data_IF_553878089706
#
_entry.id   IF_553878089706
#
_cell.length_a   1.000
_cell.length_b   1.000
_cell.length_c   1.000
_cell.angle_alpha   90.00
_cell.angle_beta   90.00
_cell.angle_gamma   90.00
#
_symmetry.space_group_name_H-M   'P 1'
#
loop_
_entity.id
_entity.type
_entity.pdbx_description
1 polymer ?
#
# COMPACT_ATOMS: atom_id res chain seq x y z
N UNK A 1 25.34 -46.37 32.95
CA UNK A 1 24.30 -47.69 32.73
C UNK A 1 23.49 -47.58 31.67
N UNK A 2 23.82 -48.21 31.04
CA UNK A 2 22.71 -47.24 29.41
C UNK A 2 22.09 -48.62 28.61
N UNK A 3 20.92 -48.24 29.16
CA UNK A 3 19.91 -49.22 28.66
C UNK A 3 19.24 -49.03 26.93
N UNK A 4 19.78 -49.93 26.23
CA UNK A 4 19.53 -50.13 24.84
C UNK A 4 17.97 -50.63 25.01
N UNK A 5 17.32 -50.16 24.10
CA UNK A 5 15.81 -50.86 23.59
C UNK A 5 16.02 -50.96 21.89
N UNK A 6 16.33 -52.34 21.63
CA UNK A 6 16.32 -52.41 20.47
C UNK A 6 14.54 -53.29 19.60
N UNK A 7 14.28 -52.69 18.56
CA UNK A 7 13.61 -53.77 17.69
C UNK A 7 12.33 -54.06 18.30
N UNK A 8 11.09 -53.24 17.03
CA UNK A 8 10.40 -53.74 16.05
C UNK A 8 10.54 -52.91 14.74
N UNK A 9 10.93 -52.97 13.88
CA UNK A 9 10.99 -52.99 12.33
C UNK A 9 9.09 -53.73 11.44
N UNK A 10 8.54 -52.86 11.53
CA UNK A 10 7.03 -53.03 10.62
C UNK A 10 7.41 -52.44 9.14
N UNK A 11 7.82 -53.17 7.88
CA UNK A 11 8.54 -52.29 6.99
C UNK A 11 6.76 -51.51 6.65
N UNK A 12 6.92 -50.15 6.14
CA UNK A 12 5.54 -49.16 5.96
C UNK A 12 5.14 -50.06 4.29
N UNK A 13 3.89 -50.52 4.70
CA UNK A 13 3.40 -50.91 3.42
C UNK A 13 3.49 -48.79 2.32
N UNK A 14 4.05 -49.71 1.08
CA UNK A 14 4.07 -48.46 0.22
C UNK A 14 2.79 -48.43 -0.70
N UNK A 15 1.76 -47.16 0.14
CA UNK A 15 0.71 -46.84 -0.62
C UNK A 15 1.25 -46.24 -2.50
N UNK A 16 0.88 -46.52 -3.05
CA UNK A 16 1.53 -46.04 -4.49
C UNK A 16 0.20 -44.78 -4.46
N UNK A 17 0.47 -43.41 -4.97
CA UNK A 17 -0.32 -42.92 -5.44
C UNK A 17 -1.11 -42.74 -6.27
N UNK A 18 -2.28 -42.56 -5.92
CA UNK A 18 -3.26 -42.67 -7.06
C UNK A 18 -2.77 -41.95 -8.53
N UNK A 19 -3.12 -42.64 -9.87
CA UNK A 19 -2.42 -41.60 -10.94
C UNK A 19 -3.24 -40.69 -10.95
N UNK A 20 -2.41 -39.59 -10.76
CA UNK A 20 -3.37 -38.03 -11.45
C UNK A 20 -3.59 -38.34 -13.02
N UNK A 21 -4.62 -38.14 -13.43
CA UNK A 21 -5.60 -38.50 -14.60
C UNK A 21 -5.45 -36.87 -14.47
N UNK A 22 -4.84 -36.19 -15.17
CA UNK A 22 -4.48 -34.87 -16.10
C UNK A 22 -6.10 -34.49 -16.69
N UNK A 23 -6.71 -33.20 -16.59
CA UNK A 23 -7.68 -32.96 -17.13
C UNK A 23 -8.08 -33.31 -18.31
N UNK A 24 -9.04 -33.95 -18.93
CA UNK A 24 -9.07 -35.01 -20.22
C UNK A 24 -9.49 -33.43 -20.84
N UNK A 25 -8.68 -32.47 -22.05
CA UNK A 25 -8.85 -32.32 -23.20
C UNK A 25 -9.80 -32.11 -23.70
N UNK A 26 -10.43 -31.64 -23.56
CA UNK A 26 -12.71 -31.96 -24.56
C UNK A 26 -11.62 -30.71 -25.93
N UNK A 27 -11.87 -31.74 -27.11
CA UNK A 27 -11.70 -31.37 -28.12
C UNK A 27 -12.54 -30.26 -28.04
N UNK A 28 -12.23 -28.63 -29.30
CA UNK A 28 -13.28 -27.82 -29.35
C UNK A 28 -14.02 -28.39 -29.64
N UNK A 29 -15.61 -27.49 -29.78
CA UNK A 29 -16.86 -27.70 -30.49
C UNK A 29 -16.95 -26.72 -31.25
N UNK A 30 -16.72 -27.08 -32.85
CA UNK A 30 -16.91 -26.68 -33.74
C UNK A 30 -17.76 -26.41 -33.98
N UNK A 31 -18.70 -25.87 -33.23
CA UNK A 31 -20.20 -25.24 -33.94
C UNK A 31 -20.36 -23.84 -34.49
N UNK A 32 -20.27 -24.36 -35.84
CA UNK A 32 -20.21 -23.11 -36.93
C UNK A 32 -21.75 -22.23 -36.66
N UNK A 33 -22.06 -21.01 -35.14
CA UNK A 33 -22.83 -20.66 -35.03
C UNK A 33 -23.61 -19.67 -36.12
N UNK A 34 -24.27 -20.24 -36.68
CA UNK A 34 -25.05 -19.97 -37.89
C UNK A 34 -26.59 -18.44 -37.43
N UNK A 35 -26.59 -18.24 -36.42
CA UNK A 35 -27.23 -17.30 -35.87
C UNK A 35 -27.28 -17.10 -33.99
N UNK A 36 -26.84 -15.89 -33.34
CA UNK A 36 -27.06 -15.41 -32.20
C UNK A 36 -28.27 -14.84 -31.64
N UNK A 37 -28.97 -15.32 -31.03
CA UNK A 37 -29.94 -14.83 -30.17
C UNK A 37 -30.06 -13.38 -29.27
N UNK A 38 -31.43 -12.80 -29.07
CA UNK A 38 -31.41 -11.73 -28.80
C UNK A 38 -31.11 -11.50 -27.01
N UNK A 39 -30.24 -12.46 -26.88
CA UNK A 39 -30.18 -12.47 -24.76
C UNK A 39 -28.80 -12.77 -24.38
N UNK A 40 -27.85 -12.10 -25.20
CA UNK A 40 -26.43 -12.32 -24.12
C UNK A 40 -25.99 -10.91 -23.57
N UNK A 41 -25.57 -10.58 -22.46
CA UNK A 41 -25.09 -9.72 -21.96
C UNK A 41 -24.50 -8.74 -22.80
N UNK A 42 -24.79 -7.92 -22.88
CA UNK A 42 -24.22 -6.62 -23.77
C UNK A 42 -22.87 -6.72 -23.30
N UNK A 43 -21.72 -7.06 -23.67
CA UNK A 43 -20.18 -6.30 -23.25
C UNK A 43 -20.21 -5.23 -23.80
N UNK A 44 -20.25 -4.40 -22.72
CA UNK A 44 -19.91 -3.17 -23.14
C UNK A 44 -18.88 -2.73 -24.04
N UNK A 45 -19.54 -2.51 -25.29
CA UNK A 45 -18.54 -2.23 -26.18
C UNK A 45 -17.75 -1.24 -25.83
N UNK A 46 -16.31 -1.30 -25.85
CA UNK A 46 -15.58 -0.44 -25.50
C UNK A 46 -15.97 1.23 -25.98
N UNK A 47 -15.73 2.03 -25.07
CA UNK A 47 -16.97 3.81 -25.43
C UNK A 47 -16.40 4.35 -26.37
N UNK A 48 -14.87 4.09 -26.92
CA UNK A 48 -14.52 4.20 -28.57
C UNK A 48 -12.84 3.26 -28.67
N UNK A 49 -12.45 3.55 -29.53
CA UNK A 49 -10.68 3.49 -29.89
C UNK A 49 -9.96 4.23 -30.41
N UNK A 50 -8.70 4.65 -30.00
CA UNK A 50 -7.92 5.57 -30.69
C UNK A 50 -6.75 4.98 -31.06
N UNK A 51 -6.50 5.21 -32.66
CA UNK A 51 -4.49 4.35 -33.00
C UNK A 51 -4.05 5.23 -33.66
N UNK A 52 -3.12 5.13 -34.08
CA UNK A 52 -2.07 5.80 -34.75
C UNK A 52 -1.77 5.64 -35.89
N UNK A 53 -1.96 6.28 -36.75
CA UNK A 53 -1.75 5.92 -38.73
C UNK A 53 -0.80 6.36 -39.34
N UNK A 54 -0.08 5.82 -39.89
CA UNK A 54 0.75 6.24 -41.35
C UNK A 54 0.10 6.63 -42.19
N UNK A 55 -0.07 8.01 -42.80
CA UNK A 55 -0.59 8.09 -44.20
C UNK A 55 0.55 8.90 -45.00
N UNK A 56 0.26 8.08 -46.20
CA UNK A 56 1.11 8.76 -47.40
C UNK A 56 1.48 10.12 -47.39
N UNK A 57 0.24 10.89 -47.26
CA UNK A 57 0.47 12.77 -47.02
C UNK A 57 0.60 13.28 -45.80
N UNK A 58 0.01 12.76 -45.05
CA UNK A 58 -0.01 13.59 -43.78
C UNK A 58 0.74 13.01 -42.38
N UNK A 59 1.50 12.00 -42.65
CA UNK A 59 1.92 11.48 -41.54
C UNK A 59 1.78 10.71 -41.20
N UNK A 60 2.24 10.83 -39.39
CA UNK A 60 1.50 9.92 -38.62
C UNK A 60 0.64 10.74 -37.65
N UNK A 61 -1.10 10.21 -38.18
CA UNK A 61 -2.36 10.90 -37.69
C UNK A 61 -2.72 9.83 -36.75
N UNK A 62 -3.48 10.54 -35.39
CA UNK A 62 -4.60 10.07 -34.57
C UNK A 62 -5.74 9.89 -35.34
N UNK A 63 -6.05 8.47 -34.99
CA UNK A 63 -8.09 8.00 -35.92
C UNK A 63 -8.59 7.68 -34.64
N UNK A 64 -9.81 7.78 -34.70
CA UNK A 64 -10.86 6.65 -33.74
C UNK A 64 -12.20 7.54 -33.85
N UNK A 65 -12.77 6.24 -32.98
CA UNK A 65 -14.11 6.90 -33.12
C UNK A 65 -14.76 6.81 -31.68
N UNK A 66 -15.27 7.80 -31.11
CA UNK A 66 -15.87 7.51 -29.35
C UNK A 66 -17.42 7.71 -29.21
N UNK A 67 -18.16 7.28 -28.30
CA UNK A 67 -19.57 7.63 -28.72
C UNK A 67 -19.80 8.93 -27.02
N UNK A 68 -20.60 9.50 -27.68
CA UNK A 68 -21.13 10.99 -26.76
C UNK A 68 -22.31 10.04 -26.61
N UNK A 69 -23.14 10.53 -25.19
CA UNK A 69 -24.07 10.88 -24.89
C UNK A 69 -24.99 11.81 -24.51
N UNK A 70 -25.91 12.46 -25.38
CA UNK A 70 -26.47 13.86 -25.64
C UNK A 70 -28.50 13.10 -24.77
N UNK A 71 -28.56 13.80 -23.68
CA UNK A 71 -29.93 13.89 -23.03
C UNK A 71 -30.64 14.72 -23.76
N UNK A 72 -31.67 14.31 -24.68
CA UNK A 72 -32.60 15.31 -25.45
C UNK A 72 -33.54 15.82 -24.26
N UNK A 73 -34.65 17.07 -24.73
CA UNK A 73 -35.36 17.57 -24.27
C UNK A 73 -36.18 16.84 -23.10
N UNK A 74 -36.40 15.65 -23.62
CA UNK A 74 -37.33 14.63 -23.09
C UNK A 74 -37.19 13.56 -22.28
N UNK A 75 -35.57 13.84 -21.81
CA UNK A 75 -34.77 13.16 -20.81
C UNK A 75 -34.39 11.46 -21.38
N UNK A 76 -34.48 11.24 -22.44
CA UNK A 76 -33.83 10.38 -23.32
C UNK A 76 -32.40 10.08 -23.54
N UNK A 77 -31.61 9.34 -22.96
CA UNK A 77 -30.15 9.41 -23.36
C UNK A 77 -30.12 8.81 -24.79
N UNK A 78 -29.43 9.46 -25.63
CA UNK A 78 -29.38 8.55 -27.14
C UNK A 78 -27.81 8.95 -27.39
N UNK A 79 -27.06 7.80 -27.73
CA UNK A 79 -26.06 7.75 -28.27
C UNK A 79 -25.37 7.69 -29.41
N UNK A 80 -24.59 8.90 -29.56
CA UNK A 80 -24.11 9.12 -30.75
C UNK A 80 -22.46 9.09 -31.22
N UNK A 81 -22.65 8.09 -32.10
CA UNK A 81 -20.56 7.80 -32.45
C UNK A 81 -20.25 9.03 -33.12
N UNK A 82 -19.17 9.53 -32.63
CA UNK A 82 -18.70 10.61 -33.31
C UNK A 82 -17.29 10.46 -33.61
N UNK A 83 -16.37 10.68 -34.76
CA UNK A 83 -15.28 10.59 -35.69
C UNK A 83 -14.45 11.40 -35.80
N UNK A 84 -13.24 11.71 -35.67
CA UNK A 84 -12.35 12.71 -35.65
C UNK A 84 -11.28 12.50 -36.67
N UNK A 85 -10.77 13.33 -37.37
CA UNK A 85 -9.50 12.87 -38.19
C UNK A 85 -8.39 14.06 -37.02
N UNK A 86 -7.31 13.81 -36.38
CA UNK A 86 -6.56 14.82 -35.73
C UNK A 86 -7.42 15.42 -34.61
N UNK A 87 -6.74 15.92 -33.75
CA UNK A 87 -7.21 16.28 -31.88
C UNK A 87 -8.43 15.79 -31.28
N UNK A 88 -8.40 14.04 -31.53
CA UNK A 88 -9.42 14.02 -31.49
C UNK A 88 -9.13 13.40 -29.67
N UNK A 89 -8.26 13.42 -29.07
CA UNK A 89 -8.02 13.55 -27.63
C UNK A 89 -8.46 14.75 -26.99
N UNK A 90 -7.97 16.29 -27.56
CA UNK A 90 -8.46 17.18 -27.05
C UNK A 90 -10.05 17.28 -26.94
N UNK A 91 -10.36 16.75 -28.46
CA UNK A 91 -11.84 17.19 -28.42
C UNK A 91 -12.78 16.53 -27.19
N UNK A 92 -12.27 14.88 -27.18
CA UNK A 92 -13.15 13.81 -26.38
C UNK A 92 -12.76 14.25 -24.70
N UNK A 93 -11.37 14.84 -24.56
CA UNK A 93 -11.89 15.75 -23.25
C UNK A 93 -12.25 17.06 -22.91
N UNK A 94 -12.55 18.00 -24.06
CA UNK A 94 -13.67 19.23 -24.10
C UNK A 94 -15.16 18.24 -23.83
N UNK A 95 -15.41 16.67 -24.74
CA UNK A 95 -17.18 16.64 -24.54
C UNK A 95 -17.18 16.09 -23.63
N UNK A 96 -16.54 14.84 -22.69
CA UNK A 96 -16.47 13.55 -22.30
C UNK A 96 -16.54 14.16 -20.87
N UNK A 97 -16.14 15.74 -20.27
CA UNK A 97 -16.55 15.86 -19.21
C UNK A 97 -15.44 15.30 -18.48
N UNK A 98 -14.40 14.76 -18.92
CA UNK A 98 -13.84 13.45 -17.80
C UNK A 98 -12.57 14.22 -16.62
N UNK A 99 -13.15 14.26 -16.14
CA UNK A 99 -12.91 15.33 -14.98
C UNK A 99 -12.19 16.26 -14.59
N UNK A 100 -12.80 17.44 -14.62
CA UNK A 100 -12.90 18.88 -13.89
C UNK A 100 -11.51 18.28 -13.10
N UNK A 101 -10.03 19.07 -13.73
CA UNK A 101 -8.74 19.03 -12.96
C UNK A 101 -9.38 19.30 -11.11
N UNK A 102 -9.29 18.65 -10.36
CA UNK A 102 -9.24 19.29 -9.32
C UNK A 102 -8.23 20.06 -9.14
N UNK A 103 -7.02 20.28 -10.08
CA UNK A 103 -5.61 20.74 -9.85
C UNK A 103 -5.97 21.87 -9.96
N UNK A 104 -6.95 23.11 -10.51
CA UNK A 104 -6.86 24.28 -10.44
C UNK A 104 -7.10 24.51 -9.20
N UNK A 105 -7.77 24.15 -8.58
CA UNK A 105 -7.80 25.01 -6.97
C UNK A 105 -6.77 24.57 -6.04
N UNK A 106 -5.87 23.21 -6.55
CA UNK A 106 -5.30 22.87 -5.26
C UNK A 106 -4.06 23.74 -5.31
N UNK A 107 -3.63 24.80 -4.57
CA UNK A 107 -2.73 26.30 -4.12
C UNK A 107 -1.69 25.94 -3.27
N UNK A 108 -1.96 25.74 -2.47
CA UNK A 108 -1.16 25.44 -0.76
C UNK A 108 -0.64 23.83 -0.94
N UNK A 109 0.50 24.28 0.12
CA UNK A 109 0.43 22.87 0.58
C UNK A 109 -0.36 21.89 1.29
N UNK A 110 -1.10 22.91 2.03
CA UNK A 110 -2.10 21.99 3.06
C UNK A 110 -3.28 21.25 2.18
N UNK A 111 -3.47 21.73 1.15
CA UNK A 111 -4.76 21.20 0.04
C UNK A 111 -3.87 20.00 -0.31
N UNK A 112 -2.99 20.70 -0.81
CA UNK A 112 -2.15 19.34 -1.98
C UNK A 112 -2.04 17.72 -0.84
N UNK A 113 -1.53 18.11 0.73
CA UNK A 113 -1.66 17.16 1.95
C UNK A 113 -3.08 16.53 2.13
N UNK A 114 -3.66 17.44 1.84
CA UNK A 114 -5.28 16.72 1.78
C UNK A 114 -5.38 15.59 1.16
N UNK A 115 -5.31 16.15 -0.17
CA UNK A 115 -5.49 15.45 -1.58
C UNK A 115 -4.56 14.10 -1.71
N UNK A 116 -3.76 14.35 -1.37
CA UNK A 116 -2.46 13.12 -1.16
C UNK A 116 -2.98 12.04 0.15
N UNK A 117 -3.12 12.71 1.23
CA UNK A 117 -3.82 11.58 2.39
C UNK A 117 -5.34 11.08 1.69
N UNK A 118 -5.74 11.92 1.02
CA UNK A 118 -7.41 10.99 0.49
C UNK A 118 -6.83 9.99 -0.73
N UNK A 119 -5.98 10.00 -1.32
CA UNK A 119 -5.61 8.87 -1.89
C UNK A 119 -4.53 7.59 -1.78
N UNK A 120 -3.76 8.54 -1.05
CA UNK A 120 -2.36 7.49 -0.38
C UNK A 120 -2.94 6.90 0.71
N UNK A 121 -4.11 7.21 2.12
CA UNK A 121 -3.95 6.11 3.15
C UNK A 121 -4.81 5.36 3.12
N UNK A 122 -5.55 4.99 1.96
CA UNK A 122 -6.18 3.28 1.70
C UNK A 122 -5.21 2.59 2.01
N UNK A 123 -3.81 2.77 2.04
CA UNK A 123 -2.72 1.75 1.91
C UNK A 123 -2.09 1.90 3.12
N UNK A 124 -2.32 2.70 4.16
CA UNK A 124 -1.85 2.63 5.41
C UNK A 124 -2.11 2.60 6.34
N UNK A 125 -1.66 1.55 7.41
CA UNK A 125 -1.90 1.41 8.75
C UNK A 125 -2.70 2.17 9.73
N UNK A 126 -3.60 2.31 10.37
CA UNK A 126 -4.19 3.20 11.16
C UNK A 126 -3.34 3.88 12.04
N UNK A 127 -2.64 2.90 12.56
CA UNK A 127 -0.98 3.80 13.51
C UNK A 127 -0.43 4.95 12.70
N UNK A 128 -0.18 4.53 11.31
CA UNK A 128 0.44 5.44 10.60
C UNK A 128 -0.53 6.31 9.83
N UNK A 129 -1.53 6.31 9.80
CA UNK A 129 -2.12 7.79 9.67
C UNK A 129 -2.28 8.22 10.74
N UNK A 130 -2.93 8.19 11.75
CA UNK A 130 -2.79 8.80 12.78
C UNK A 130 -1.41 9.68 13.39
N UNK A 131 -0.33 8.63 13.42
CA UNK A 131 0.79 9.17 13.46
C UNK A 131 1.19 10.57 12.57
N UNK A 132 0.80 10.17 11.49
CA UNK A 132 1.43 11.28 10.20
C UNK A 132 0.51 12.50 10.31
N UNK A 133 -0.94 12.35 10.32
CA UNK A 133 -1.72 13.75 11.35
C UNK A 133 -1.39 13.99 12.11
N UNK A 134 -0.95 13.78 13.22
CA UNK A 134 -0.28 14.65 14.50
C UNK A 134 0.74 15.15 13.93
N UNK A 135 2.02 14.32 13.16
CA UNK A 135 2.95 14.93 12.80
C UNK A 135 3.43 16.12 11.94
N UNK A 136 2.44 15.72 10.95
CA UNK A 136 2.07 16.93 10.26
C UNK A 136 1.26 18.45 10.84
N UNK A 137 0.78 17.93 11.37
CA UNK A 137 -0.36 18.89 12.33
C UNK A 137 0.50 20.00 13.00
N UNK A 138 1.36 19.22 13.72
CA UNK A 138 2.22 19.62 14.46
C UNK A 138 3.72 20.60 13.70
N UNK A 139 4.11 19.88 13.37
CA UNK A 139 5.57 20.58 12.43
C UNK A 139 5.61 20.71 11.55
N UNK A 140 4.79 20.16 10.31
CA UNK A 140 4.61 20.54 9.09
C UNK A 140 4.15 21.64 8.92
N UNK A 141 2.59 21.53 8.55
CA UNK A 141 1.84 22.07 8.36
C UNK A 141 1.68 23.58 8.40
N UNK A 142 2.39 24.15 10.19
CA UNK A 142 2.50 25.59 10.78
C UNK A 142 3.72 26.35 10.31
N UNK A 143 4.52 25.33 9.48
CA UNK A 143 5.68 26.26 8.61
C UNK A 143 5.68 26.37 7.30
N UNK A 144 4.65 25.36 6.70
CA UNK A 144 4.62 25.42 4.90
C UNK A 144 3.00 25.43 4.43
N UNK A 145 2.48 24.80 5.17
CA UNK A 145 0.89 24.59 5.18
C UNK A 145 0.03 25.78 4.36
N UNK A 146 0.52 27.27 4.77
CA UNK A 146 -0.17 28.13 4.01
C UNK A 146 0.65 28.45 2.94
N UNK A 147 1.81 28.03 2.12
CA UNK A 147 2.75 28.56 1.29
C UNK A 147 2.27 28.08 0.24
N UNK A 148 1.93 28.83 -1.31
CA UNK A 148 2.02 28.39 -2.37
C UNK A 148 3.03 27.11 -2.92
N UNK A 149 2.74 25.99 -3.60
CA UNK A 149 3.25 24.61 -3.35
C UNK A 149 4.33 25.21 -4.53
N UNK A 150 4.32 26.10 -5.55
CA UNK A 150 5.51 26.95 -6.81
C UNK A 150 6.19 27.38 -5.65
N UNK A 151 5.56 28.03 -4.79
CA UNK A 151 6.72 28.56 -3.71
C UNK A 151 7.74 28.52 -2.88
N UNK A 152 7.07 27.26 -2.30
CA UNK A 152 7.96 26.26 -1.51
C UNK A 152 9.13 25.50 -2.45
N UNK A 153 10.39 25.89 -1.60
CA UNK A 153 11.67 25.72 -2.23
C UNK A 153 12.76 24.61 -1.30
N UNK A 154 14.04 24.00 -2.03
CA UNK A 154 14.46 23.01 -0.89
C UNK A 154 14.81 23.43 0.18
N UNK A 155 14.98 25.06 0.41
CA UNK A 155 15.61 25.62 1.32
C UNK A 155 14.94 25.36 3.23
N UNK A 156 13.88 26.12 2.87
CA UNK A 156 12.84 25.64 3.91
C UNK A 156 12.31 24.58 4.27
N UNK A 157 12.44 23.37 2.98
CA UNK A 157 12.34 22.36 3.70
C UNK A 157 13.46 21.42 4.62
N UNK A 158 14.67 21.83 4.09
CA UNK A 158 16.38 21.92 4.87
C UNK A 158 15.99 22.16 6.36
N UNK A 159 15.51 23.52 5.97
CA UNK A 159 15.57 23.94 7.72
C UNK A 159 14.49 23.34 8.69
N UNK A 160 13.75 22.73 8.28
CA UNK A 160 12.53 22.15 9.22
C UNK A 160 12.78 20.87 9.30
N UNK A 161 14.04 20.13 8.65
CA UNK A 161 14.47 19.29 9.20
C UNK A 161 15.48 19.37 9.91
N UNK A 162 15.79 20.30 9.64
CA UNK A 162 17.37 20.52 10.74
C UNK A 162 17.12 20.94 12.19
N UNK A 163 15.93 21.55 12.19
CA UNK A 163 14.73 22.05 13.65
C UNK A 163 14.82 21.22 14.17
N UNK A 164 13.58 20.53 13.41
CA UNK A 164 13.60 18.96 14.16
C UNK A 164 14.92 18.06 14.69
N UNK A 165 15.56 17.98 13.93
CA UNK A 165 16.92 17.43 14.57
C UNK A 165 17.49 18.00 16.00
N UNK A 166 17.75 19.48 15.65
CA UNK A 166 18.21 20.04 17.15
C UNK A 166 17.07 20.28 18.08
N UNK A 167 15.38 20.36 17.56
CA UNK A 167 14.16 19.99 18.87
C UNK A 167 14.57 18.40 19.63
N UNK A 168 15.68 17.36 18.93
CA UNK A 168 16.32 16.25 19.49
C UNK A 168 14.87 15.19 19.25
N UNK A 169 13.89 15.45 18.29
CA UNK A 169 13.29 14.56 17.34
C UNK A 169 13.98 13.48 17.15
N UNK A 170 13.83 11.85 17.02
CA UNK A 170 14.37 10.61 16.70
C UNK A 170 14.74 10.58 14.76
N UNK A 171 15.76 10.08 14.45
CA UNK A 171 15.71 9.70 13.13
C UNK A 171 15.19 9.29 12.91
N UNK A 172 13.73 8.01 13.16
CA UNK A 172 12.82 7.56 12.58
C UNK A 172 11.72 8.77 12.23
N UNK A 173 11.44 9.50 13.20
CA UNK A 173 10.54 10.90 13.12
C UNK A 173 10.58 11.35 12.16
N UNK A 174 11.81 11.97 11.70
CA UNK A 174 12.43 12.90 11.27
C UNK A 174 12.74 12.24 9.50
N UNK A 175 12.95 11.05 9.56
CA UNK A 175 12.48 10.51 8.49
C UNK A 175 11.52 9.96 8.03
N UNK A 176 10.75 10.13 8.50
CA UNK A 176 9.16 9.93 8.18
C UNK A 176 8.66 11.09 7.49
N UNK A 177 8.67 12.31 8.47
CA UNK A 177 8.27 13.90 7.77
C UNK A 177 9.44 13.53 6.38
N UNK A 178 10.49 13.53 6.51
CA UNK A 178 11.21 13.77 5.42
C UNK A 178 10.21 12.78 3.87
N UNK A 179 10.16 11.42 4.41
CA UNK A 179 9.89 10.76 3.64
C UNK A 179 8.13 10.81 2.66
N UNK A 180 7.74 11.31 3.58
CA UNK A 180 5.98 11.82 3.38
C UNK A 180 6.04 13.34 2.61
N UNK A 181 6.63 13.99 3.24
CA UNK A 181 6.84 15.38 2.28
C UNK A 181 7.52 15.24 1.25
N UNK A 182 8.62 14.51 0.83
CA UNK A 182 8.67 13.97 -0.63
C UNK A 182 7.98 13.68 -1.51
N UNK A 183 7.18 12.24 -1.28
CA UNK A 183 5.97 11.58 -1.78
C UNK A 183 4.78 12.59 -1.66
N UNK A 184 4.55 13.53 -1.17
CA UNK A 184 3.31 14.34 -1.08
C UNK A 184 3.74 15.11 -2.50
N UNK A 185 5.23 16.12 -2.67
CA UNK A 185 5.12 16.71 -3.63
C UNK A 185 5.88 16.01 -4.81
N UNK A 186 5.78 14.54 -4.93
CA UNK A 186 5.84 13.80 -5.96
C UNK A 186 4.35 13.53 -6.45
N UNK A 187 3.38 13.20 -5.94
CA UNK A 187 2.30 13.34 -6.28
C UNK A 187 1.79 14.77 -6.46
N UNK A 188 2.20 15.92 -6.34
CA UNK A 188 1.91 16.96 -6.98
C UNK A 188 2.39 17.06 -8.33
N UNK A 189 4.04 16.56 -8.58
CA UNK A 189 4.24 16.00 -10.21
C UNK A 189 3.50 15.11 -11.02
N UNK A 190 3.22 13.99 -10.50
CA UNK A 190 2.22 12.99 -11.20
C UNK A 190 0.75 13.42 -11.56
N UNK A 191 0.32 14.70 -11.03
CA UNK A 191 -0.59 15.30 -11.12
C UNK A 191 -0.80 16.55 -11.21
N UNK A 192 0.21 16.16 -12.52
CA UNK A 192 0.38 17.88 -13.15
C UNK A 192 0.77 19.27 -12.88
N UNK A 193 0.78 19.21 -11.46
CA UNK A 193 0.27 20.32 -10.48
C UNK A 193 1.60 21.43 -10.29
N UNK A 194 2.81 20.70 -10.64
CA UNK A 194 4.06 21.19 -10.35
C UNK A 194 4.95 20.13 -11.46
N UNK A 195 6.08 21.36 -11.93
CA UNK A 195 6.65 20.65 -12.96
C UNK A 195 7.59 20.10 -12.37
N UNK A 196 8.34 20.18 -11.20
CA UNK A 196 9.35 19.67 -10.24
C UNK A 196 9.05 19.69 -8.64
N UNK A 197 9.60 18.45 -8.47
CA UNK A 197 9.42 18.58 -6.54
C UNK A 197 10.48 19.12 -6.38
N UNK A 198 10.13 20.42 -5.29
CA UNK A 198 11.36 21.13 -4.50
C UNK A 198 12.13 19.75 -3.23
N UNK A 199 11.32 18.82 -3.27
CA UNK A 199 11.81 18.03 -1.86
C UNK A 199 12.71 17.23 -2.41
N UNK A 200 12.88 16.68 -4.06
CA UNK A 200 13.42 15.98 -4.60
C UNK A 200 14.77 15.71 -4.01
N UNK A 201 15.52 16.98 -3.50
CA UNK A 201 17.28 16.57 -3.00
C UNK A 201 17.19 16.45 -1.40
N UNK A 202 15.59 16.59 -0.82
CA UNK A 202 15.84 16.72 0.56
C UNK A 202 16.79 15.71 1.23
N UNK A 203 17.69 16.10 2.35
CA UNK A 203 18.75 15.20 3.00
C UNK A 203 18.70 14.75 4.58
N UNK A 204 18.60 13.79 4.91
CA UNK A 204 18.39 13.35 6.10
C UNK A 204 19.48 14.40 7.04
N UNK A 205 18.86 15.11 8.00
CA UNK A 205 19.83 15.90 8.78
C UNK A 205 20.94 15.10 9.64
N UNK A 206 21.86 14.85 10.25
CA UNK A 206 22.74 14.14 11.10
C UNK A 206 22.22 13.83 12.65
N UNK A 207 21.39 13.13 12.98
CA UNK A 207 20.73 13.08 14.48
C UNK A 207 21.50 11.38 14.53
N UNK A 208 22.34 11.81 15.80
CA UNK A 208 22.74 10.72 16.60
C UNK A 208 21.83 10.12 17.05
N UNK A 209 21.89 8.33 16.71
CA UNK A 209 20.71 7.61 17.91
C UNK A 209 21.39 7.11 18.98
N UNK A 210 21.06 8.00 19.98
CA UNK A 210 21.45 7.39 21.52
C UNK A 210 20.99 5.72 21.40
N UNK A 211 22.02 4.55 21.30
CA UNK A 211 21.65 3.54 21.68
C UNK A 211 20.99 3.23 23.09
N UNK A 212 19.58 2.64 23.02
CA UNK A 212 19.21 1.90 23.74
C UNK A 212 20.49 1.36 24.77
N UNK A 213 20.97 2.29 26.10
CA UNK A 213 21.55 1.76 27.05
C UNK A 213 21.54 0.96 28.01
N UNK A 214 19.93 0.53 27.95
CA UNK A 214 19.98 -0.26 29.16
C UNK A 214 19.04 -1.62 28.54
N UNK A 215 19.66 -2.67 28.73
CA UNK A 215 19.24 -3.78 28.65
C UNK A 215 19.56 -4.91 29.88
N UNK A 216 18.74 -5.92 29.96
CA UNK A 216 18.75 -7.12 30.87
C UNK A 216 20.30 -7.75 30.90
N UNK A 217 20.91 -7.62 32.07
CA UNK A 217 22.11 -8.86 32.09
C UNK A 217 21.53 -10.44 32.45
N UNK A 218 22.36 -11.22 32.53
CA UNK A 218 21.71 -12.74 32.93
C UNK A 218 21.20 -12.45 34.10
N UNK A 219 21.89 -12.28 35.08
CA UNK A 219 21.66 -12.02 36.51
C UNK A 219 20.43 -11.38 36.36
N UNK A 220 20.29 -10.20 35.86
CA UNK A 220 18.97 -9.65 36.34
C UNK A 220 17.86 -10.46 35.70
N UNK A 221 17.71 -11.12 34.33
CA UNK A 221 16.42 -11.17 33.74
C UNK A 221 16.77 -13.03 34.91
N UNK A 222 17.45 -13.55 35.22
CA UNK A 222 17.52 -14.75 36.20
C UNK A 222 16.66 -14.67 37.11
N UNK A 223 17.16 -13.49 37.85
CA UNK A 223 16.26 -12.58 39.35
C UNK A 223 14.95 -12.35 38.65
N UNK A 224 14.50 -11.84 37.49
CA UNK A 224 13.43 -11.40 37.14
C UNK A 224 12.34 -12.46 36.60
N UNK A 225 13.29 -13.52 36.11
CA UNK A 225 12.50 -14.67 35.82
C UNK A 225 12.02 -16.04 37.43
N UNK A 226 12.81 -16.15 38.41
CA UNK A 226 12.51 -16.30 39.83
C UNK A 226 11.60 -15.36 40.09
N UNK A 227 10.96 -14.29 40.11
CA UNK A 227 9.78 -13.28 40.97
C UNK A 227 9.00 -13.51 39.94
N UNK A 228 8.85 -13.74 38.74
CA UNK A 228 7.78 -14.01 38.19
C UNK A 228 6.68 -15.01 38.34
N UNK A 229 5.25 -14.76 37.73
CA UNK A 229 4.37 -15.80 38.21
C UNK A 229 4.03 -16.39 37.33
N UNK A 230 3.56 -17.86 36.96
CA UNK A 230 3.65 -18.75 36.42
C UNK A 230 3.28 -18.67 34.87
N UNK A 231 2.51 -17.76 34.64
CA UNK A 231 1.88 -17.04 33.44
C UNK A 231 3.47 -16.48 32.50
N UNK A 232 3.48 -15.26 33.33
CA UNK A 232 4.89 -14.16 33.12
C UNK A 232 6.01 -15.08 32.69
N UNK A 233 6.20 -16.21 33.88
CA UNK A 233 7.65 -17.30 33.34
C UNK A 233 7.33 -17.77 32.19
N UNK A 234 6.86 -18.56 31.82
CA UNK A 234 6.61 -18.83 30.14
C UNK A 234 6.44 -17.84 29.38
N UNK A 235 6.13 -16.54 29.64
CA UNK A 235 6.10 -15.36 28.69
C UNK A 235 7.24 -15.21 28.29
N UNK A 236 8.26 -14.67 29.54
CA UNK A 236 9.80 -14.35 29.31
C UNK A 236 10.37 -15.55 29.01
N UNK A 237 10.60 -16.61 29.30
CA UNK A 237 10.93 -17.37 28.58
C UNK A 237 11.28 -17.80 27.19
N UNK A 238 9.82 -17.92 26.35
CA UNK A 238 9.88 -17.25 24.96
C UNK A 238 10.24 -16.53 24.46
N UNK A 239 9.89 -14.80 25.40
CA UNK A 239 10.88 -13.68 25.10
C UNK A 239 12.15 -13.96 24.94
N UNK A 240 13.17 -14.51 25.50
CA UNK A 240 14.54 -14.57 25.70
C UNK A 240 15.05 -15.90 24.84
N UNK A 241 14.32 -17.02 24.77
CA UNK A 241 14.97 -17.78 23.42
C UNK A 241 14.14 -17.91 22.21
N UNK A 242 13.14 -17.67 21.92
CA UNK A 242 12.67 -17.41 20.90
C UNK A 242 12.82 -16.02 20.14
N UNK A 243 13.38 -14.71 20.53
CA UNK A 243 13.66 -13.92 20.29
C UNK A 243 12.43 -13.16 19.87
N UNK A 244 10.95 -13.49 20.41
CA UNK A 244 10.09 -13.03 19.37
C UNK A 244 9.21 -11.32 19.68
N UNK A 245 8.39 -10.87 18.91
CA UNK A 245 8.61 -9.22 19.20
C UNK A 245 7.47 -9.79 20.08
N UNK A 246 6.89 -8.77 20.87
CA UNK A 246 5.56 -8.31 22.07
C UNK A 246 4.40 -8.62 21.42
N UNK A 247 4.71 -7.99 20.10
CA UNK A 247 2.81 -8.78 19.67
C UNK A 247 3.05 -9.88 19.38
N UNK A 248 3.73 -10.72 18.50
CA UNK A 248 3.80 -12.22 18.67
C UNK A 248 3.52 -13.29 19.49
N UNK A 249 4.25 -12.69 20.51
CA UNK A 249 4.20 -13.61 22.11
C UNK A 249 2.36 -13.66 22.39
N UNK A 250 1.73 -12.47 22.62
CA UNK A 250 0.60 -12.28 23.19
C UNK A 250 -0.50 -12.75 22.31
N UNK A 251 -0.70 -13.31 21.14
CA UNK A 251 -1.65 -14.00 20.38
C UNK A 251 -1.07 -15.72 20.22
N UNK A 252 0.23 -16.05 20.85
CA UNK A 252 0.59 -17.41 20.83
C UNK A 252 -0.71 -17.96 21.19
N UNK A 253 -1.28 -19.16 20.63
CA UNK A 253 -1.76 -20.54 21.29
C UNK A 253 -1.35 -21.69 21.73
N UNK A 254 -1.96 -22.57 22.19
CA UNK A 254 -1.15 -24.04 22.42
C UNK A 254 -1.73 -24.61 21.18
N UNK A 255 -2.19 -24.55 20.01
CA UNK A 255 -2.22 -24.95 18.59
C UNK A 255 -1.13 -24.65 17.79
N UNK A 256 -0.34 -23.44 18.36
CA UNK A 256 0.99 -23.41 17.50
C UNK A 256 2.18 -23.58 17.65
N UNK A 257 1.93 -24.35 19.29
CA UNK A 257 3.23 -25.49 19.36
C UNK A 257 3.50 -26.62 19.00
N UNK A 258 4.09 -27.42 17.98
CA UNK A 258 4.38 -28.16 17.23
C UNK A 258 5.40 -29.16 17.67
N UNK A 259 4.88 -29.18 19.03
CA UNK A 259 6.06 -29.99 19.99
C UNK A 259 7.83 -29.72 19.67
N UNK A 260 8.46 -29.37 18.83
CA UNK A 260 9.45 -28.78 19.30
C UNK A 260 9.60 -27.63 18.46
N UNK A 261 8.65 -27.37 17.95
CA UNK A 261 8.48 -26.06 16.95
C UNK A 261 7.61 -25.13 17.42
N UNK A 262 7.46 -23.54 17.34
CA UNK A 262 6.60 -22.86 17.41
C UNK A 262 5.77 -21.70 16.58
N UNK A 263 4.85 -22.18 15.78
CA UNK A 263 4.48 -21.45 14.66
C UNK A 263 3.59 -19.85 14.85
N UNK A 264 4.23 -18.81 14.15
CA UNK A 264 4.50 -17.94 14.09
C UNK A 264 3.49 -17.14 12.81
N UNK A 265 2.82 -16.64 12.69
CA UNK A 265 1.70 -16.32 11.84
C UNK A 265 1.00 -15.04 11.93
N UNK A 266 0.51 -14.75 13.22
CA UNK A 266 -0.33 -13.56 13.89
C UNK A 266 0.74 -12.80 14.88
N UNK A 267 0.11 -11.60 14.70
CA UNK A 267 0.75 -10.87 15.77
C UNK A 267 -0.65 -9.89 16.32
N UNK A 268 -0.35 -9.47 18.10
CA UNK A 268 -1.39 -8.68 18.02
C UNK A 268 -1.52 -6.98 17.29
N UNK A 269 -2.23 -6.73 16.90
CA UNK A 269 -2.54 -5.24 16.21
C UNK A 269 -3.34 -4.14 17.42
N UNK A 270 -3.02 -3.05 17.11
CA UNK A 270 -3.60 -2.02 18.47
C UNK A 270 -4.96 -1.82 18.09
N UNK A 271 -5.83 -1.95 19.14
CA UNK A 271 -7.27 -1.92 19.62
C UNK A 271 -8.34 -0.80 18.59
N UNK A 272 -8.93 -1.15 17.85
CA UNK A 272 -10.09 -0.68 17.27
C UNK A 272 -11.37 -0.60 18.14
N UNK A 273 -11.99 0.46 18.50
CA UNK A 273 -13.34 1.05 19.35
C UNK A 273 -13.30 -0.01 20.46
N UNK A 274 -12.04 -0.21 21.35
CA UNK A 274 -12.03 -0.42 22.23
C UNK A 274 -11.73 -2.67 22.42
N UNK A 275 -11.68 -3.11 21.34
CA UNK A 275 -11.68 -4.77 20.86
C UNK A 275 -10.29 -4.74 20.44
N UNK A 276 -9.55 -5.76 20.82
CA UNK A 276 -8.41 -6.35 20.46
C UNK A 276 -8.32 -7.24 18.74
N UNK A 277 -7.37 -6.72 17.96
CA UNK A 277 -7.38 -7.54 16.86
C UNK A 277 -5.98 -8.42 16.77
N UNK A 278 -6.16 -9.09 16.18
CA UNK A 278 -5.40 -9.95 15.54
C UNK A 278 -5.39 -10.07 13.99
N UNK A 279 -3.84 -10.03 13.04
CA UNK A 279 -4.01 -10.47 12.03
C UNK A 279 -2.52 -10.70 12.12
N UNK A 280 -1.91 -11.17 10.85
CA UNK A 280 -1.09 -11.45 10.12
C UNK A 280 0.00 -10.45 10.58
N UNK A 281 1.50 -11.15 10.45
CA UNK A 281 2.50 -10.65 10.65
C UNK A 281 3.13 -9.74 9.84
N UNK A 282 3.89 -9.11 9.60
CA UNK A 282 4.67 -8.26 8.68
C UNK A 282 5.52 -9.27 7.82
N UNK A 283 5.07 -9.36 6.49
CA UNK A 283 5.37 -10.11 5.77
C UNK A 283 6.85 -9.53 5.64
N UNK A 284 8.17 -10.02 5.65
CA UNK A 284 9.46 -9.63 4.99
C UNK A 284 9.51 -9.47 3.80
#
# INVERSE_FOLDING_TARGET
>A
MYIAVMASWAKPEVRTPPEHKGPTLVQPNEREIKRVGPGLARVEAPEGWVKKVERFREGKVWVGYFHVWETGPDGQRVRHKKEKLNELAEYIAEQTGKLAKQGESISTFAELWKAFCAVKSGQWSKKTKENLKCLFAKHVIPQIGSQRMRDVTLTPLQLLLNKLAEDGFSKSVVGQIRTYVKSCFEYGVDEDLLSKSPARKLVMPKIRKKPCERFLSVEEFRALLSDAPPREHVILRIFAVCGLRPAEVLVLRIEDFEGSQLRIDEALKERQAGEDRIGDTKTD
#
